data_IF_560510665340
#
_entry.id   IF_560510665340
#
_cell.length_a   1.000
_cell.length_b   1.000
_cell.length_c   1.000
_cell.angle_alpha   90.00
_cell.angle_beta   90.00
_cell.angle_gamma   90.00
#
_symmetry.space_group_name_H-M   'P 1'
#
loop_
_entity.id
_entity.type
_entity.pdbx_description
1 polymer ?
#
# COMPACT_ATOMS: atom_id res chain seq x y z
N UNK A 1 8.28 12.25 -16.37
CA UNK A 1 8.05 10.38 -16.32
C UNK A 1 7.26 10.84 -15.31
N UNK A 2 5.53 10.27 -14.98
CA UNK A 2 4.93 10.44 -14.40
C UNK A 2 5.05 9.16 -13.20
N UNK A 3 5.38 9.67 -12.06
CA UNK A 3 5.56 8.35 -11.13
C UNK A 3 4.43 7.71 -10.59
N UNK A 4 4.27 6.39 -10.77
CA UNK A 4 2.95 5.59 -10.64
C UNK A 4 3.00 5.81 -8.81
N UNK A 5 1.80 6.20 -8.40
CA UNK A 5 1.46 5.95 -7.22
C UNK A 5 1.38 4.31 -7.28
N UNK A 6 1.52 3.47 -5.77
CA UNK A 6 1.17 2.05 -5.96
C UNK A 6 -0.38 2.08 -6.19
N UNK A 7 -0.49 1.57 -7.37
CA UNK A 7 -1.89 1.86 -7.96
C UNK A 7 -2.15 0.23 -7.35
N UNK A 8 -3.69 -0.40 -7.22
CA UNK A 8 -4.28 -1.11 -7.00
C UNK A 8 -3.39 -2.60 -7.59
N UNK A 9 -2.85 -2.40 -8.43
CA UNK A 9 -2.25 -3.49 -9.12
C UNK A 9 -0.81 -3.96 -8.09
N UNK A 10 -0.44 -3.04 -7.55
CA UNK A 10 0.84 -3.37 -6.72
C UNK A 10 0.47 -4.00 -5.72
N UNK A 11 -0.76 -3.67 -4.97
CA UNK A 11 -1.02 -4.14 -3.74
C UNK A 11 -1.75 -5.14 -3.93
N UNK A 12 -2.42 -5.36 -4.85
CA UNK A 12 -2.93 -7.18 -5.39
C UNK A 12 -1.69 -7.82 -5.74
N UNK A 13 -0.68 -7.34 -6.12
CA UNK A 13 0.46 -8.22 -6.42
C UNK A 13 1.04 -8.52 -5.06
N UNK A 14 1.14 -7.49 -4.05
CA UNK A 14 2.14 -7.72 -2.93
C UNK A 14 1.21 -8.99 -2.03
N UNK A 15 -0.16 -8.75 -1.58
CA UNK A 15 -1.04 -9.61 -0.86
C UNK A 15 -0.79 -11.19 -1.85
N UNK A 16 -0.93 -11.12 -3.42
CA UNK A 16 -0.87 -12.69 -4.07
C UNK A 16 1.03 -13.19 -3.70
N UNK A 17 1.62 -12.54 -3.27
CA UNK A 17 3.20 -12.76 -3.71
C UNK A 17 3.77 -12.94 -2.41
N UNK A 18 3.46 -12.69 -1.34
CA UNK A 18 3.50 -12.60 0.11
C UNK A 18 3.06 -14.14 0.97
N UNK A 19 1.77 -14.26 0.33
CA UNK A 19 1.05 -15.64 0.54
C UNK A 19 1.31 -15.66 2.09
N UNK A 20 1.08 -14.24 2.96
CA UNK A 20 0.32 -14.32 4.38
C UNK A 20 -1.21 -14.81 4.30
N UNK A 21 -2.29 -14.54 3.26
CA UNK A 21 -3.33 -15.29 3.46
C UNK A 21 -3.44 -16.24 2.80
N UNK A 22 -4.32 -17.49 3.39
CA UNK A 22 -4.56 -18.82 2.63
C UNK A 22 -5.15 -18.43 1.16
N UNK A 23 -5.42 -18.90 0.32
CA UNK A 23 -5.94 -18.91 -1.01
C UNK A 23 -7.46 -19.44 -0.94
N UNK A 24 -7.84 -20.05 -0.38
CA UNK A 24 -9.19 -20.01 0.22
C UNK A 24 -9.86 -19.06 0.78
N UNK A 25 -8.94 -18.23 2.08
CA UNK A 25 -9.98 -17.11 2.50
C UNK A 25 -9.66 -15.91 1.74
N UNK A 26 -8.87 -15.52 0.91
CA UNK A 26 -8.55 -14.85 -0.25
C UNK A 26 -10.05 -15.11 -1.18
N UNK A 27 -10.11 -16.27 -1.71
CA UNK A 27 -11.27 -16.45 -2.39
C UNK A 27 -12.97 -16.14 -1.79
N UNK A 28 -12.86 -16.40 -0.56
CA UNK A 28 -14.29 -15.94 0.40
C UNK A 28 -14.33 -14.77 0.74
N UNK A 29 -13.06 -13.76 0.79
CA UNK A 29 -13.38 -12.70 1.07
C UNK A 29 -13.82 -11.70 0.28
N UNK A 30 -12.68 -12.46 -1.40
CA UNK A 30 -13.00 -11.34 -2.66
C UNK A 30 -13.86 -12.01 -3.72
N UNK A 31 -14.52 -13.08 -2.78
CA UNK A 31 -15.68 -13.68 -4.08
C UNK A 31 -14.73 -13.97 -5.79
N UNK A 32 -13.56 -13.98 -5.71
CA UNK A 32 -12.73 -14.32 -6.90
C UNK A 32 -12.36 -15.96 -6.46
N UNK A 33 -12.31 -16.70 -8.09
CA UNK A 33 -12.80 -18.32 -7.75
C UNK A 33 -11.42 -18.76 -7.51
N UNK A 34 -11.45 -19.70 -6.46
CA UNK A 34 -9.45 -20.23 -6.22
C UNK A 34 -8.80 -20.69 -7.14
N UNK A 35 -9.48 -21.22 -8.44
CA UNK A 35 -8.35 -21.42 -9.81
C UNK A 35 -7.93 -19.90 -10.32
N UNK A 36 -9.12 -19.17 -10.16
CA UNK A 36 -8.14 -17.83 -10.62
C UNK A 36 -7.69 -17.19 -9.49
N UNK A 37 -7.02 -16.93 -8.54
CA UNK A 37 -6.51 -16.90 -7.73
C UNK A 37 -5.25 -17.85 -7.66
N UNK A 38 -5.13 -19.14 -7.32
CA UNK A 38 -4.29 -19.98 -7.94
C UNK A 38 -3.51 -19.51 -8.96
N UNK A 39 -3.95 -19.10 -10.07
CA UNK A 39 -3.31 -18.42 -10.98
C UNK A 39 -2.49 -17.30 -11.30
N UNK A 40 -3.26 -16.43 -10.65
CA UNK A 40 -2.38 -14.94 -10.26
C UNK A 40 -1.30 -15.33 -8.90
N UNK A 41 -1.47 -16.20 -8.39
CA UNK A 41 0.12 -16.50 -7.17
C UNK A 41 0.82 -17.76 -7.91
N UNK A 42 0.27 -18.21 -9.06
CA UNK A 42 1.30 -19.01 -9.78
C UNK A 42 2.21 -18.04 -10.94
N UNK A 43 1.42 -16.98 -11.29
CA UNK A 43 1.69 -16.19 -11.97
C UNK A 43 1.22 -14.23 -11.64
N UNK A 44 2.75 -13.67 -10.56
CA UNK A 44 1.39 -12.27 -10.60
C UNK A 44 1.42 -11.05 -11.56
N UNK A 45 2.31 -11.67 -12.82
CA UNK A 45 1.99 -10.47 -13.78
C UNK A 45 0.85 -10.63 -14.46
N UNK A 46 0.07 -11.86 -14.13
CA UNK A 46 -1.22 -11.59 -14.96
C UNK A 46 -2.30 -10.97 -14.36
N UNK A 47 -2.30 -10.35 -13.25
CA UNK A 47 -2.63 -9.52 -12.38
C UNK A 47 -2.74 -7.68 -13.69
N UNK A 48 -2.29 -7.68 -14.08
CA UNK A 48 -1.58 -6.80 -15.48
C UNK A 48 -2.83 -6.33 -15.99
N UNK A 49 -2.87 -7.89 -16.28
CA UNK A 49 -4.30 -8.14 -17.84
C UNK A 49 -6.09 -8.25 -16.99
N UNK A 50 -5.69 -8.65 -15.61
CA UNK A 50 -6.69 -8.91 -14.75
C UNK A 50 -7.98 -7.92 -14.85
N UNK A 51 -9.23 -7.91 -14.87
CA UNK A 51 -9.85 -7.30 -14.48
C UNK A 51 -9.99 -6.09 -13.37
N UNK A 52 -9.87 -5.28 -13.83
CA UNK A 52 -10.02 -3.85 -12.85
C UNK A 52 -10.85 -3.77 -11.22
N UNK A 53 -11.90 -5.06 -11.23
CA UNK A 53 -12.25 -4.96 -10.22
C UNK A 53 -11.79 -6.11 -9.40
N UNK A 54 -11.16 -7.48 -10.06
CA UNK A 54 -10.38 -8.42 -9.05
C UNK A 54 -8.95 -7.42 -8.43
N UNK A 55 -8.87 -7.13 -9.40
CA UNK A 55 -7.15 -6.39 -8.65
C UNK A 55 -7.63 -4.92 -7.76
N UNK A 56 -8.25 -4.28 -7.61
CA UNK A 56 -9.06 -3.82 -6.49
C UNK A 56 -9.34 -4.65 -5.38
N UNK A 57 -10.45 -5.63 -5.90
CA UNK A 57 -10.98 -6.25 -4.21
C UNK A 57 -9.34 -7.10 -3.59
N UNK A 58 -8.71 -7.53 -4.68
CA UNK A 58 -7.38 -7.92 -3.97
C UNK A 58 -6.46 -6.49 -3.26
N UNK A 59 -6.44 -5.53 -3.96
CA UNK A 59 -5.46 -4.21 -3.18
C UNK A 59 -6.55 -3.73 -2.03
N UNK A 60 -8.25 -4.21 -1.94
CA UNK A 60 -8.52 -3.84 -0.93
C UNK A 60 -8.60 -4.97 0.53
N UNK A 61 -8.43 -6.02 -0.09
CA UNK A 61 -7.98 -7.18 1.01
C UNK A 61 -6.39 -6.88 1.68
N UNK A 62 -5.34 -6.47 1.11
CA UNK A 62 -4.32 -6.38 1.42
C UNK A 62 -4.34 -5.25 2.22
N UNK A 63 -4.74 -3.72 2.02
CA UNK A 63 -4.85 -3.10 2.85
C UNK A 63 -5.45 -3.34 4.14
N UNK A 64 -7.07 -4.30 4.11
CA UNK A 64 -7.66 -4.82 5.18
C UNK A 64 -6.74 -5.67 5.72
N UNK A 65 -5.82 -6.53 5.74
CA UNK A 65 -5.07 -7.69 6.34
C UNK A 65 -4.01 -6.99 7.05
N UNK A 66 -3.32 -6.15 6.10
CA UNK A 66 -2.36 -5.84 6.97
C UNK A 66 -2.70 -4.64 8.04
N UNK A 67 -3.81 -3.85 7.77
CA UNK A 67 -4.37 -2.65 9.14
C UNK A 67 -4.65 -3.81 10.08
N UNK A 68 -5.04 -5.06 10.04
CA UNK A 68 -5.48 -5.64 11.17
C UNK A 68 -4.87 -6.47 11.73
N UNK A 69 -3.69 -7.08 11.02
CA UNK A 69 -2.78 -8.24 11.81
C UNK A 69 -1.33 -7.75 11.76
N UNK A 70 -0.79 -7.04 11.49
CA UNK A 70 0.51 -6.66 11.19
C UNK A 70 1.16 -5.53 12.18
N UNK A 71 0.50 -4.54 11.52
CA UNK A 71 0.70 -2.84 12.33
C UNK A 71 -0.11 -2.88 13.07
N UNK A 72 -1.42 -2.77 13.12
CA UNK A 72 -2.01 -2.43 14.61
C UNK A 72 -2.79 -0.98 13.59
N UNK A 73 -4.25 -1.27 13.71
CA UNK A 73 -5.11 0.37 12.80
C UNK A 73 -4.38 1.33 13.93
N UNK A 74 -3.93 1.27 15.12
CA UNK A 74 -4.09 2.28 15.76
C UNK A 74 -2.29 2.87 15.54
N UNK A 75 -1.24 2.21 15.76
CA UNK A 75 -0.17 2.36 15.01
C UNK A 75 0.05 2.81 13.63
N UNK A 76 -0.88 2.44 12.98
CA UNK A 76 -0.66 2.87 11.63
C UNK A 76 -1.40 4.42 11.34
N UNK A 77 -2.42 4.38 12.57
CA UNK A 77 -3.29 5.74 12.67
C UNK A 77 -2.72 7.26 13.51
N UNK A 78 -1.73 6.38 14.05
CA UNK A 78 -0.27 7.06 15.11
C UNK A 78 0.77 7.47 14.34
N UNK A 79 1.30 6.72 13.80
CA UNK A 79 2.46 7.01 12.37
C UNK A 79 2.01 8.14 11.54
N UNK A 80 0.29 8.12 10.62
CA UNK A 80 0.14 8.87 9.78
C UNK A 80 -0.26 10.27 10.25
N UNK A 81 -0.57 10.34 11.59
CA UNK A 81 -0.54 11.40 12.11
C UNK A 81 0.80 12.51 12.76
N UNK A 82 1.75 11.76 12.77
CA UNK A 82 3.30 11.78 12.88
C UNK A 82 3.88 12.46 11.18
N UNK A 83 3.19 12.00 10.39
CA UNK A 83 3.86 12.01 8.91
C UNK A 83 4.00 13.81 9.15
N UNK A 84 2.79 14.39 8.92
CA UNK A 84 3.24 15.43 8.34
C UNK A 84 4.06 16.43 9.81
N UNK A 85 4.73 15.92 10.78
CA UNK A 85 5.11 16.43 11.90
C UNK A 85 6.85 16.16 11.23
N UNK A 86 7.29 14.85 10.78
CA UNK A 86 8.08 14.75 10.11
C UNK A 86 9.02 15.51 8.73
N UNK A 87 8.02 15.57 8.17
CA UNK A 87 7.91 15.91 6.50
C UNK A 87 8.39 17.70 7.07
N UNK A 88 7.29 18.54 7.54
CA UNK A 88 7.66 19.34 8.12
C UNK A 88 9.62 20.22 8.67
N UNK A 89 9.25 19.07 9.79
CA UNK A 89 11.14 19.00 9.87
C UNK A 89 11.65 18.91 9.10
N UNK A 90 11.73 17.96 8.08
CA UNK A 90 12.93 17.77 7.21
C UNK A 90 12.74 18.91 6.02
N UNK A 91 11.56 19.40 5.54
CA UNK A 91 11.11 20.54 4.87
C UNK A 91 11.84 21.51 5.43
N UNK A 92 12.21 21.77 6.50
CA UNK A 92 12.48 22.89 6.98
C UNK A 92 14.15 23.61 6.91
N UNK A 93 14.74 22.34 6.57
CA UNK A 93 16.39 22.58 6.32
C UNK A 93 16.55 22.43 4.94
N UNK A 94 15.40 22.20 3.88
CA UNK A 94 15.38 23.05 2.51
C UNK A 94 14.86 23.90 2.76
N UNK A 95 14.08 25.18 3.25
CA UNK A 95 13.37 25.96 2.99
C UNK A 95 13.54 27.18 1.98
N UNK A 96 15.52 26.99 1.49
CA UNK A 96 16.07 28.16 0.23
C UNK A 96 16.02 27.46 -0.82
N UNK A 97 16.10 26.19 -1.19
CA UNK A 97 15.62 25.14 -2.26
C UNK A 97 13.93 24.94 -2.28
N UNK A 98 13.43 25.55 -3.56
CA UNK A 98 11.61 25.54 -3.85
C UNK A 98 11.72 24.03 -4.43
N UNK A 99 12.54 23.64 -5.37
CA UNK A 99 12.33 22.33 -5.97
C UNK A 99 12.71 20.88 -4.61
N UNK A 100 13.47 21.17 -3.70
CA UNK A 100 13.79 20.53 -3.08
C UNK A 100 12.35 20.42 -2.13
N UNK A 101 11.63 21.13 -1.66
CA UNK A 101 10.01 21.57 -1.76
C UNK A 101 9.06 21.17 -1.70
N UNK A 102 9.01 21.35 -3.32
CA UNK A 102 8.11 20.27 -4.10
C UNK A 102 8.13 19.03 -4.03
N UNK A 103 9.40 18.62 -3.82
CA UNK A 103 9.71 17.46 -4.56
C UNK A 103 8.96 16.44 -2.75
N UNK A 104 9.65 16.94 -2.05
CA UNK A 104 9.09 16.72 -0.71
C UNK A 104 7.52 16.51 -0.12
N UNK A 105 6.89 17.57 -0.49
CA UNK A 105 5.28 17.94 -0.53
C UNK A 105 4.63 16.64 -1.18
N UNK A 106 5.53 16.66 -2.93
CA UNK A 106 4.80 15.11 -3.53
C UNK A 106 5.10 14.09 -2.63
N UNK A 107 6.03 14.07 -2.29
CA UNK A 107 6.19 12.70 -1.27
C UNK A 107 5.41 12.35 -0.58
N UNK A 108 5.17 13.75 0.30
CA UNK A 108 4.03 13.24 1.81
C UNK A 108 3.03 12.99 1.60
N UNK A 109 2.58 13.73 -0.09
CA UNK A 109 1.41 13.68 -0.90
C UNK A 109 0.93 11.99 -1.37
N UNK A 110 2.05 11.25 -1.90
CA UNK A 110 1.69 10.02 -2.36
C UNK A 110 1.53 9.37 -1.22
N UNK A 111 2.56 9.00 0.31
CA UNK A 111 2.61 8.81 1.18
C UNK A 111 1.30 8.15 1.64
N UNK A 112 0.72 9.65 2.21
CA UNK A 112 -0.74 10.40 2.98
C UNK A 112 -2.17 9.28 1.71
N UNK A 113 -1.43 9.18 0.62
CA UNK A 113 -2.85 9.04 -0.29
C UNK A 113 -2.71 7.41 0.13
N UNK A 114 -1.71 6.38 0.49
CA UNK A 114 -1.50 5.01 0.31
C UNK A 114 -1.66 4.39 1.21
N UNK A 115 -3.19 4.33 2.31
CA UNK A 115 -2.95 3.61 3.59
C UNK A 115 -1.71 2.31 3.54
N UNK A 116 -1.66 1.57 2.60
CA UNK A 116 -0.87 0.32 2.54
C UNK A 116 0.47 0.86 2.80
N UNK A 117 1.03 2.06 2.35
CA UNK A 117 2.23 2.41 2.45
C UNK A 117 2.09 2.92 3.89
N UNK A 118 1.53 3.83 4.17
CA UNK A 118 1.54 4.14 5.75
C UNK A 118 1.63 3.14 6.95
N UNK A 119 1.10 1.82 6.46
CA UNK A 119 1.20 0.89 7.52
C UNK A 119 1.94 -0.02 7.45
N UNK A 120 2.77 -0.10 6.39
CA UNK A 120 4.00 -0.48 5.61
C UNK A 120 5.44 0.49 6.82
N UNK A 121 5.38 1.68 6.63
CA UNK A 121 5.78 2.31 7.08
C UNK A 121 6.06 2.77 8.83
N UNK A 122 4.58 2.42 8.97
CA UNK A 122 4.55 2.62 10.38
C UNK A 122 4.73 0.93 11.27
N UNK A 123 5.07 -0.07 10.30
CA UNK A 123 5.92 -1.62 10.72
C UNK A 123 7.09 -1.27 10.90
N UNK A 124 7.83 -0.53 10.25
CA UNK A 124 9.30 -0.28 9.79
C UNK A 124 9.63 0.74 10.78
N UNK A 125 8.95 1.99 10.90
CA UNK A 125 9.49 2.63 11.49
C UNK A 125 8.58 3.74 12.68
N UNK A 126 7.61 3.20 13.27
CA UNK A 126 6.60 3.78 13.66
C UNK A 126 6.98 3.22 15.56
N UNK A 127 7.20 4.06 16.38
CA UNK A 127 7.40 3.49 17.71
C UNK A 127 6.19 2.70 18.14
#
# INVERSE_FOLDING_TARGET
MAKKVPSDLTNAQALIEEKNIPLTEISKRTGISLPRIKAYRANPDKLRTASWENVRKLSELAVNFYLQQEVGLQKALNFRNELPIWFNDIKSKYERDPEMQDFLSEVERLIERDPLLVARLADLFGE
#
